data_IF_997903387780
#
_entry.id   IF_997903387780
#
_cell.length_a   1.000
_cell.length_b   1.000
_cell.length_c   1.000
_cell.angle_alpha   90.00
_cell.angle_beta   90.00
_cell.angle_gamma   90.00
#
_symmetry.space_group_name_H-M   'P 1'
#
loop_
_entity.id
_entity.type
_entity.pdbx_description
1 polymer ?
#
# COMPACT_ATOMS: atom_id res chain seq x y z
N UNK A 1 6.38 -21.94 10.51
CA UNK A 1 7.16 -20.66 11.28
C UNK A 1 7.84 -20.35 9.95
N UNK A 2 8.65 -21.03 9.01
CA UNK A 2 9.40 -20.41 8.32
C UNK A 2 8.81 -19.19 7.15
N UNK A 3 7.29 -19.98 6.65
CA UNK A 3 6.38 -19.33 6.12
C UNK A 3 6.07 -17.89 6.58
N UNK A 4 5.96 -17.50 7.60
CA UNK A 4 5.90 -15.94 8.01
C UNK A 4 7.18 -15.22 8.27
N UNK A 5 8.03 -15.93 8.29
CA UNK A 5 9.73 -15.54 8.11
C UNK A 5 9.83 -14.78 6.78
N UNK A 6 9.77 -15.87 5.84
CA UNK A 6 9.34 -15.70 4.49
C UNK A 6 8.84 -14.46 3.89
N UNK A 7 7.56 -14.02 4.49
CA UNK A 7 6.92 -13.21 4.01
C UNK A 7 7.44 -11.84 4.33
N UNK A 8 7.73 -12.03 5.72
CA UNK A 8 8.68 -10.26 6.45
C UNK A 8 10.02 -10.25 5.67
N UNK A 9 10.57 -11.42 5.22
CA UNK A 9 11.83 -11.00 4.73
C UNK A 9 11.01 -10.63 3.34
N UNK A 10 10.82 -10.89 2.73
CA UNK A 10 9.70 -10.31 0.98
C UNK A 10 8.86 -8.99 2.05
N UNK A 11 9.05 -7.79 2.96
CA UNK A 11 7.83 -7.58 3.28
C UNK A 11 7.58 -5.98 2.68
N UNK A 12 8.64 -6.13 1.80
CA UNK A 12 8.55 -5.04 0.35
C UNK A 12 8.60 -5.29 -0.85
N UNK A 13 8.48 -7.09 -0.88
CA UNK A 13 8.17 -7.61 -2.62
C UNK A 13 6.75 -7.38 -2.86
N UNK A 14 6.42 -6.69 -4.02
CA UNK A 14 5.05 -6.51 -4.60
C UNK A 14 4.93 -7.84 -5.63
N UNK A 15 6.74 -8.11 -6.51
CA UNK A 15 6.35 -8.70 -7.83
C UNK A 15 6.55 -10.06 -7.12
N UNK A 16 6.41 -10.92 -8.20
CA UNK A 16 6.42 -12.14 -8.34
C UNK A 16 4.93 -12.75 -7.60
N UNK A 17 5.15 -14.22 -6.63
CA UNK A 17 3.65 -15.15 -6.64
C UNK A 17 3.51 -15.30 -5.16
N UNK A 18 2.67 -15.08 -4.41
CA UNK A 18 2.66 -15.39 -2.76
C UNK A 18 1.61 -16.90 -2.89
N UNK A 19 2.00 -18.21 -2.63
CA UNK A 19 0.66 -19.24 -2.43
C UNK A 19 -0.22 -18.94 -1.21
N UNK A 20 -1.28 -19.42 -1.36
CA UNK A 20 -2.08 -19.58 0.06
C UNK A 20 -1.73 -19.80 1.17
N UNK A 21 -0.48 -20.66 1.35
CA UNK A 21 -0.10 -20.81 3.04
C UNK A 21 0.86 -19.68 2.92
N UNK A 22 1.46 -19.27 2.33
CA UNK A 22 1.77 -17.96 2.54
C UNK A 22 1.37 -16.18 2.89
N UNK A 23 0.44 -16.69 2.33
CA UNK A 23 -0.67 -15.75 2.52
C UNK A 23 -1.17 -15.81 4.06
N UNK A 24 -2.38 -17.20 4.29
CA UNK A 24 -3.23 -17.56 5.07
C UNK A 24 -1.99 -17.20 6.63
N UNK A 25 -1.13 -17.99 6.61
CA UNK A 25 0.14 -18.13 7.74
C UNK A 25 -0.07 -16.37 7.70
N UNK A 26 0.50 -15.38 7.11
CA UNK A 26 0.66 -14.49 7.59
C UNK A 26 -0.40 -13.26 7.56
N UNK A 27 -1.52 -13.75 7.45
CA UNK A 27 -2.68 -13.51 8.05
C UNK A 27 -3.40 -13.62 9.13
N UNK A 28 -2.91 -15.12 9.85
CA UNK A 28 -2.92 -15.86 10.88
C UNK A 28 -2.17 -14.73 11.79
N UNK A 29 -1.03 -14.98 12.17
CA UNK A 29 0.13 -14.30 13.07
C UNK A 29 0.34 -13.20 12.90
N UNK A 30 -0.13 -12.46 12.05
CA UNK A 30 -0.99 -11.02 12.41
C UNK A 30 -2.52 -10.80 13.27
N UNK A 31 -2.82 -11.80 12.93
CA UNK A 31 -4.35 -11.49 13.78
C UNK A 31 -3.54 -12.03 14.95
N UNK A 32 -3.21 -12.88 15.62
CA UNK A 32 -2.20 -13.52 16.72
C UNK A 32 -1.79 -12.02 17.40
N UNK A 33 -0.29 -11.01 17.12
CA UNK A 33 0.15 -10.28 17.00
C UNK A 33 -0.74 -9.32 17.06
N UNK A 34 -1.58 -9.10 16.76
CA UNK A 34 -2.61 -7.93 17.20
C UNK A 34 -3.27 -7.62 17.71
N UNK A 35 -3.79 -9.51 18.41
CA UNK A 35 -4.63 -9.35 19.81
C UNK A 35 -3.68 -9.15 21.08
N UNK A 36 -2.49 -9.82 20.64
CA UNK A 36 -1.47 -9.69 21.75
C UNK A 36 -1.10 -8.02 22.17
N UNK A 37 -1.00 -7.33 21.25
CA UNK A 37 -0.76 -6.26 21.09
C UNK A 37 -1.92 -5.25 21.85
N UNK A 38 -2.90 -5.66 21.46
CA UNK A 38 -4.47 -5.13 22.34
C UNK A 38 -4.50 -4.90 23.70
N UNK A 39 -3.68 -6.25 24.15
CA UNK A 39 -4.09 -7.01 25.38
C UNK A 39 -3.09 -6.78 26.22
N UNK A 40 -1.98 -6.19 25.74
CA UNK A 40 -0.60 -5.40 26.47
C UNK A 40 -1.05 -4.17 26.26
N UNK A 41 -1.79 -3.47 25.32
CA UNK A 41 -2.11 -1.77 26.09
C UNK A 41 -3.11 -2.02 27.05
N UNK A 42 -4.06 -2.86 27.25
CA UNK A 42 -4.98 -2.78 28.24
C UNK A 42 -4.50 -3.01 29.52
N UNK A 43 -3.50 -4.44 29.15
CA UNK A 43 -2.71 -4.48 30.88
C UNK A 43 -2.02 -3.42 31.25
N UNK A 44 -1.50 -2.78 30.47
CA UNK A 44 -0.35 -1.58 30.54
C UNK A 44 -1.03 -0.42 31.09
N UNK A 45 -2.60 -0.02 30.81
CA UNK A 45 -3.31 0.94 31.25
C UNK A 45 -3.27 1.96 30.12
N UNK A 46 -2.22 1.85 29.04
CA UNK A 46 -2.00 2.78 27.60
C UNK A 46 -3.24 2.63 26.53
N UNK A 47 -4.13 1.83 26.36
CA UNK A 47 -5.32 1.80 25.98
C UNK A 47 -6.08 3.07 26.01
N UNK A 48 -7.01 3.86 25.12
CA UNK A 48 -7.74 4.87 24.84
C UNK A 48 -9.22 3.89 24.97
N UNK A 49 -9.21 4.38 26.33
CA UNK A 49 -10.43 3.75 27.20
C UNK A 49 -12.08 3.77 25.93
N UNK A 50 -12.04 4.67 24.86
CA UNK A 50 -13.14 4.22 24.16
C UNK A 50 -13.38 3.53 22.91
N UNK A 51 -11.70 3.20 22.53
CA UNK A 51 -11.66 2.21 21.22
C UNK A 51 -11.19 1.09 21.85
N UNK A 52 -10.31 0.97 22.84
CA UNK A 52 -10.15 -0.53 23.51
C UNK A 52 -9.04 -0.62 23.12
N UNK A 53 -8.07 0.07 22.23
CA UNK A 53 -6.39 -0.73 21.84
C UNK A 53 -6.04 0.99 22.12
N UNK A 54 -4.15 0.91 21.99
CA UNK A 54 -3.49 1.69 22.13
C UNK A 54 -2.63 1.79 21.40
N UNK A 55 -1.36 2.43 21.85
CA UNK A 55 -0.50 2.80 20.80
C UNK A 55 0.36 1.32 20.22
N UNK A 56 0.60 0.67 21.24
CA UNK A 56 1.39 -0.92 20.92
C UNK A 56 0.47 -1.63 19.57
N UNK A 57 -0.47 -1.55 19.54
CA UNK A 57 -1.30 -1.95 18.47
C UNK A 57 -1.13 -0.71 17.42
N UNK A 58 -1.36 0.69 17.65
CA UNK A 58 -1.26 1.67 16.83
C UNK A 58 0.27 1.14 16.01
N UNK A 59 1.19 1.29 16.64
CA UNK A 59 2.62 0.70 16.05
C UNK A 59 2.60 -0.39 15.74
N UNK A 60 1.85 -1.22 16.17
CA UNK A 60 2.10 -2.80 15.10
C UNK A 60 1.35 -2.47 13.74
N UNK A 61 -0.02 -2.27 13.83
CA UNK A 61 -0.96 -1.89 12.19
C UNK A 61 0.06 -0.99 11.78
N UNK A 62 0.45 -0.04 11.87
CA UNK A 62 1.48 0.88 10.95
C UNK A 62 2.59 -0.25 10.65
N UNK A 63 3.48 -0.84 11.05
CA UNK A 63 4.35 -1.75 10.52
C UNK A 63 4.17 -2.45 9.83
N UNK A 64 2.71 -3.34 9.91
CA UNK A 64 2.15 -4.25 9.00
C UNK A 64 1.16 -3.82 7.64
N UNK A 65 0.86 -2.54 7.21
CA UNK A 65 0.69 -2.20 6.37
C UNK A 65 1.46 -2.19 4.78
N UNK A 66 2.53 -2.24 5.07
CA UNK A 66 3.39 -2.72 4.11
C UNK A 66 3.75 -4.01 3.50
N UNK A 67 3.95 -4.92 4.93
CA UNK A 67 4.00 -6.23 3.91
C UNK A 67 2.66 -6.90 4.29
N UNK A 68 1.34 -6.49 4.48
CA UNK A 68 0.04 -6.70 4.29
C UNK A 68 -0.20 -6.88 2.84
N UNK A 69 -0.30 -5.69 2.38
CA UNK A 69 -0.56 -5.14 1.09
C UNK A 69 0.57 -5.69 0.15
N UNK A 70 1.97 -6.30 0.04
CA UNK A 70 3.23 -6.86 -0.52
C UNK A 70 2.55 -8.47 -0.48
N UNK A 71 2.08 -8.35 0.55
CA UNK A 71 1.97 -10.27 0.36
C UNK A 71 0.34 -10.89 -0.67
N UNK A 72 -0.48 -9.39 -0.20
CA UNK A 72 -2.08 -9.80 -0.81
C UNK A 72 -2.15 -9.26 -2.45
N UNK A 73 -0.88 -8.32 -2.62
CA UNK A 73 -0.60 -8.21 -4.21
C UNK A 73 -0.14 -9.28 -4.93
N UNK A 74 0.68 -9.81 -4.41
CA UNK A 74 1.49 -11.06 -4.59
C UNK A 74 0.53 -12.62 -4.45
N UNK A 75 -0.28 -12.83 -4.09
CA UNK A 75 -1.68 -13.86 -4.43
C UNK A 75 -2.23 -13.20 -5.21
N UNK A 76 -2.43 -11.93 -5.58
CA UNK A 76 -3.45 -11.82 -6.45
C UNK A 76 -2.71 -12.11 -7.74
N UNK A 77 -1.72 -12.07 -7.94
CA UNK A 77 -0.48 -11.95 -8.77
C UNK A 77 -0.33 -13.67 -9.16
N UNK A 78 -0.48 -14.59 -8.48
CA UNK A 78 -0.41 -16.06 -8.02
C UNK A 78 -1.72 -16.74 -8.56
N UNK A 79 -3.23 -15.50 -8.64
CA UNK A 79 -4.31 -16.50 -9.82
C UNK A 79 -4.15 -15.63 -10.76
N UNK A 80 -2.91 -15.02 -11.59
CA UNK A 80 -3.15 -14.18 -12.54
C UNK A 80 -3.70 -12.81 -12.80
N UNK A 81 -4.25 -12.18 -11.62
CA UNK A 81 -4.89 -10.96 -11.34
C UNK A 81 -3.85 -9.86 -11.18
N UNK A 82 -4.02 -8.72 -11.31
CA UNK A 82 -3.46 -7.42 -11.28
C UNK A 82 -3.84 -7.30 -9.73
N UNK A 83 -2.34 -6.71 -9.08
CA UNK A 83 -2.46 -5.98 -7.98
C UNK A 83 -3.44 -4.96 -7.67
N UNK A 84 -4.07 -4.29 -8.00
CA UNK A 84 -4.66 -3.03 -8.05
C UNK A 84 -6.14 -3.68 -7.94
N UNK A 85 -6.39 -4.94 -8.15
CA UNK A 85 -7.99 -5.43 -7.90
C UNK A 85 -7.89 -5.32 -6.06
N UNK A 86 -6.96 -5.19 -5.33
CA UNK A 86 -7.16 -4.78 -3.88
C UNK A 86 -7.64 -3.38 -3.34
N UNK A 87 -7.87 -2.43 -4.35
CA UNK A 87 -8.82 -1.38 -4.23
C UNK A 87 -10.10 -1.77 -4.85
N UNK A 88 -10.64 -2.90 -4.43
CA UNK A 88 -12.06 -3.46 -4.49
C UNK A 88 -12.25 -3.63 -2.92
N UNK A 89 -11.59 -3.69 -2.03
CA UNK A 89 -11.77 -3.89 0.10
C UNK A 89 -12.25 -2.24 -0.10
N UNK A 90 -12.58 -1.09 -0.70
CA UNK A 90 -12.83 0.31 -0.70
C UNK A 90 -14.16 -0.14 -1.06
N UNK A 91 -15.19 -1.21 -1.51
CA UNK A 91 -16.08 -1.06 -1.85
C UNK A 91 -16.72 -2.00 -0.50
N UNK A 92 -17.36 -1.66 0.79
CA UNK A 92 -18.12 -2.38 1.56
C UNK A 92 -18.46 -3.67 1.36
N UNK A 93 -18.64 -4.93 1.91
CA UNK A 93 -19.13 -6.25 1.89
C UNK A 93 -18.38 -6.83 0.76
N UNK A 94 -19.33 -6.44 -0.32
CA UNK A 94 -19.36 -6.99 -1.39
C UNK A 94 -17.37 -7.09 -1.98
N UNK A 95 -16.61 -5.89 -1.54
CA UNK A 95 -15.20 -6.05 -2.12
C UNK A 95 -14.67 -7.32 -1.34
N UNK A 96 -15.27 -7.19 -0.08
CA UNK A 96 -14.52 -7.92 1.62
C UNK A 96 -14.54 -9.58 0.51
N UNK A 97 -16.00 -9.91 0.71
CA UNK A 97 -16.55 -11.28 -0.01
C UNK A 97 -15.63 -11.44 -1.44
N UNK A 98 -15.39 -10.52 -2.53
CA UNK A 98 -14.80 -10.92 -3.40
C UNK A 98 -13.21 -10.84 -3.43
N UNK A 99 -12.87 -10.33 -2.65
CA UNK A 99 -11.16 -10.12 -2.20
C UNK A 99 -11.15 -11.92 -1.24
N UNK A 100 -12.37 -12.14 -0.29
CA UNK A 100 -12.24 -13.18 0.07
C UNK A 100 -12.05 -14.46 -0.40
N UNK A 101 -12.73 -14.62 -2.12
CA UNK A 101 -12.93 -15.54 -2.77
C UNK A 101 -11.83 -15.13 -3.45
N UNK A 102 -11.08 -14.48 -4.05
CA UNK A 102 -9.82 -14.35 -4.96
C UNK A 102 -8.40 -14.93 -4.12
N UNK A 103 -8.66 -14.52 -2.56
CA UNK A 103 -7.50 -15.07 -1.57
C UNK A 103 -7.77 -16.52 -1.28
N UNK A 104 -8.51 -16.99 -1.57
CA UNK A 104 -8.87 -18.93 -1.43
C UNK A 104 -8.49 -19.60 -2.42
N UNK A 105 -8.98 -18.99 -3.87
CA UNK A 105 -9.11 -19.79 -5.16
C UNK A 105 -7.50 -20.02 -5.16
N UNK A 106 -7.53 -21.42 -6.11
CA UNK A 106 -6.45 -21.91 -6.21
C UNK A 106 -5.05 -21.46 -7.28
N UNK A 107 -4.04 -21.46 -6.90
CA UNK A 107 -3.37 -20.81 -8.12
C UNK A 107 -3.19 -20.89 -9.74
N UNK A 108 -2.62 -20.31 -9.95
CA UNK A 108 -2.82 -20.49 -11.73
C UNK A 108 -1.84 -21.55 -12.17
N UNK A 109 -2.37 -22.02 -12.98
CA UNK A 109 -1.37 -23.94 -13.38
C UNK A 109 -0.34 -23.00 -14.14
N UNK A 110 1.09 -23.49 -13.91
CA UNK A 110 1.94 -23.20 -14.62
C UNK A 110 2.30 -21.90 -14.26
N UNK A 111 3.38 -21.60 -15.47
CA UNK A 111 3.98 -19.90 -15.25
C UNK A 111 2.61 -18.80 -16.29
N UNK A 112 3.03 -17.51 -15.01
CA UNK A 112 2.00 -16.58 -15.45
C UNK A 112 2.90 -15.15 -15.87
N UNK A 113 2.29 -13.76 -16.11
CA UNK A 113 3.00 -12.48 -16.44
C UNK A 113 3.87 -12.47 -15.27
N UNK A 114 3.46 -13.11 -13.79
CA UNK A 114 3.99 -12.77 -12.63
C UNK A 114 5.09 -13.38 -12.23
N UNK A 115 5.63 -14.92 -13.23
CA UNK A 115 6.61 -15.58 -13.17
C UNK A 115 5.70 -17.25 -13.07
N UNK A 116 6.44 -18.08 -12.75
CA UNK A 116 7.00 -19.60 -12.70
C UNK A 116 6.03 -19.83 -11.58
N UNK A 117 4.81 -20.90 -11.39
CA UNK A 117 3.98 -21.02 -10.53
C UNK A 117 4.89 -21.91 -9.23
N UNK A 118 5.12 -20.96 -8.24
CA UNK A 118 5.82 -21.42 -6.51
C UNK A 118 5.54 -22.69 -6.11
N UNK A 119 4.08 -23.36 -6.22
CA UNK A 119 4.45 -24.77 -6.41
C UNK A 119 5.28 -25.97 -6.96
N UNK A 120 5.62 -25.13 -7.94
CA UNK A 120 6.82 -26.56 -9.36
C UNK A 120 8.31 -26.03 -8.59
N UNK A 121 8.07 -24.91 -7.88
CA UNK A 121 9.93 -24.67 -7.65
C UNK A 121 10.32 -24.78 -6.19
N UNK A 122 9.55 -25.48 -5.56
CA UNK A 122 9.98 -26.17 -4.29
C UNK A 122 11.20 -27.14 -4.03
N UNK A 123 11.70 -27.66 -5.45
CA UNK A 123 12.87 -28.41 -5.25
C UNK A 123 14.12 -27.82 -5.92
N UNK A 124 13.76 -26.42 -6.13
CA UNK A 124 14.94 -25.30 -6.53
C UNK A 124 15.32 -23.92 -6.51
N UNK A 125 15.47 -23.05 -5.85
CA UNK A 125 14.92 -22.09 -5.77
C UNK A 125 16.75 -21.18 -6.74
N UNK A 126 15.98 -20.29 -7.57
CA UNK A 126 16.40 -19.86 -8.47
C UNK A 126 16.74 -17.81 -7.87
N UNK A 127 17.78 -17.72 -8.49
CA UNK A 127 18.64 -16.42 -8.48
C UNK A 127 17.82 -14.81 -9.07
N UNK A 128 16.99 -13.62 -8.55
CA UNK A 128 16.46 -13.24 -9.18
C UNK A 128 17.53 -11.91 -10.04
N UNK A 129 17.74 -11.46 -11.20
CA UNK A 129 17.77 -10.33 -11.59
C UNK A 129 17.22 -9.40 -12.08
N UNK A 130 18.36 -8.37 -11.42
CA UNK A 130 17.82 -6.59 -11.03
C UNK A 130 17.40 -5.70 -12.34
N UNK A 131 17.00 -5.55 -12.51
CA UNK A 131 16.47 -4.83 -14.08
C UNK A 131 16.21 -3.61 -13.20
N UNK A 132 17.44 -2.50 -13.22
CA UNK A 132 17.61 -1.13 -12.85
C UNK A 132 16.84 -0.05 -13.28
N UNK A 133 15.19 0.40 -12.92
CA UNK A 133 14.71 1.63 -13.50
C UNK A 133 14.01 2.24 -12.45
N UNK A 134 14.00 1.88 -11.34
CA UNK A 134 13.46 2.86 -10.12
C UNK A 134 14.56 3.90 -9.70
N UNK A 135 15.81 4.24 -9.68
CA UNK A 135 16.63 5.87 -9.80
C UNK A 135 14.99 6.68 -10.76
N UNK A 136 15.01 6.55 -11.98
CA UNK A 136 14.43 7.05 -12.55
C UNK A 136 13.06 7.56 -12.08
N UNK A 137 12.06 6.36 -11.65
CA UNK A 137 11.17 6.48 -11.17
C UNK A 137 10.99 7.06 -9.82
N UNK A 138 11.77 7.34 -8.98
CA UNK A 138 11.94 7.94 -7.80
C UNK A 138 12.06 9.61 -7.93
N UNK A 139 13.12 9.81 -9.02
CA UNK A 139 13.13 11.45 -9.41
C UNK A 139 11.94 12.15 -10.26
N UNK A 140 11.32 10.85 -10.86
CA UNK A 140 10.10 11.53 -11.45
C UNK A 140 9.12 11.83 -10.69
N UNK A 141 8.79 10.73 -9.40
CA UNK A 141 7.94 11.02 -8.12
C UNK A 141 8.59 12.27 -7.43
N UNK A 142 9.35 12.02 -7.16
CA UNK A 142 10.06 13.67 -6.02
C UNK A 142 9.76 15.09 -7.22
N UNK A 143 10.26 14.97 -8.57
CA UNK A 143 10.23 16.01 -9.26
C UNK A 143 8.64 16.38 -9.19
N UNK A 144 7.65 15.32 -9.42
CA UNK A 144 6.43 15.57 -9.42
C UNK A 144 5.45 16.10 -8.59
N UNK A 145 5.95 15.79 -6.80
CA UNK A 145 5.54 16.09 -5.72
C UNK A 145 5.85 17.49 -5.62
N UNK A 146 7.23 17.78 -6.08
CA UNK A 146 7.35 19.33 -5.68
C UNK A 146 7.00 19.95 -7.09
N UNK A 147 6.52 19.94 -8.26
CA UNK A 147 6.13 20.70 -9.21
C UNK A 147 4.39 20.61 -9.71
N UNK A 148 3.71 19.68 -8.80
CA UNK A 148 2.34 19.83 -8.18
C UNK A 148 2.04 20.86 -7.33
N UNK A 149 2.75 20.83 -6.29
CA UNK A 149 2.21 21.89 -4.64
C UNK A 149 3.44 23.29 -5.64
N UNK A 150 3.70 23.30 -6.39
CA UNK A 150 4.27 24.48 -6.72
C UNK A 150 3.32 25.08 -7.95
N UNK A 151 2.94 24.06 -9.05
CA UNK A 151 2.10 24.39 -9.57
C UNK A 151 0.64 24.93 -9.32
N UNK A 152 -0.19 24.62 -8.13
CA UNK A 152 -1.22 25.15 -7.64
C UNK A 152 -1.03 26.34 -7.31
N UNK A 153 -0.34 26.24 -6.60
CA UNK A 153 0.58 27.84 -5.78
C UNK A 153 0.63 28.73 -6.54
N UNK A 154 1.36 28.49 -7.70
CA UNK A 154 1.36 29.74 -8.95
C UNK A 154 0.90 29.60 -9.87
N UNK A 155 0.10 29.09 -10.30
CA UNK A 155 -1.05 29.07 -11.02
C UNK A 155 -2.19 30.30 -10.93
N UNK A 156 -2.53 30.13 -9.71
CA UNK A 156 -3.36 31.24 -9.18
C UNK A 156 -3.22 32.54 -9.14
N UNK A 157 -1.52 32.73 -9.10
CA UNK A 157 -1.10 34.40 -9.21
C UNK A 157 -1.02 34.56 -10.78
N UNK A 158 -0.95 33.65 -11.89
CA UNK A 158 -0.83 34.29 -13.60
C UNK A 158 -2.54 34.40 -14.00
N UNK A 159 -3.40 34.22 -13.29
CA UNK A 159 -4.99 34.16 -13.64
C UNK A 159 -5.74 34.24 -12.60
N UNK A 160 -5.92 35.70 -11.83
CA UNK A 160 -6.43 36.01 -10.82
C UNK A 160 -7.98 35.84 -11.30
N UNK A 161 -8.60 35.95 -12.36
CA UNK A 161 -10.04 36.08 -12.57
C UNK A 161 -10.52 34.70 -12.40
N UNK A 162 -9.91 33.38 -12.74
CA UNK A 162 -10.28 31.69 -12.59
C UNK A 162 -10.34 31.10 -11.36
N UNK A 163 -9.11 32.05 -10.06
CA UNK A 163 -9.27 31.14 -9.18
C UNK A 163 -10.40 32.14 -8.22
N UNK A 164 -10.88 32.98 -8.34
CA UNK A 164 -11.60 33.69 -7.33
C UNK A 164 -13.15 32.87 -7.47
N UNK A 165 -13.11 32.17 -8.21
CA UNK A 165 -14.43 31.02 -7.73
C UNK A 165 -14.24 30.20 -6.61
N UNK A 166 -15.27 30.28 -5.74
CA UNK A 166 -15.31 29.84 -4.81
C UNK A 166 -15.22 28.09 -4.64
N UNK A 167 -15.72 27.55 -5.92
CA UNK A 167 -15.49 26.40 -6.12
C UNK A 167 -14.21 25.65 -6.43
N UNK A 168 -13.30 26.68 -7.05
CA UNK A 168 -12.32 26.35 -7.26
C UNK A 168 -10.97 25.59 -6.32
N UNK A 169 -11.02 26.60 -5.10
CA UNK A 169 -10.35 26.01 -3.83
C UNK A 169 -10.72 24.85 -3.41
N UNK A 170 -11.93 24.21 -2.94
CA UNK A 170 -12.27 22.58 -3.22
C UNK A 170 -11.71 22.11 -4.13
N UNK A 171 -11.85 22.30 -5.40
CA UNK A 171 -11.55 21.26 -6.43
C UNK A 171 -10.16 20.99 -6.52
N UNK A 172 -9.34 22.18 -6.16
CA UNK A 172 -7.68 22.11 -6.21
C UNK A 172 -7.50 21.07 -5.07
N UNK A 173 -8.16 21.01 -3.90
CA UNK A 173 -7.56 20.13 -2.92
C UNK A 173 -7.91 18.74 -3.50
N UNK A 174 -8.94 18.60 -3.59
CA UNK A 174 -9.73 17.44 -4.29
C UNK A 174 -8.58 16.65 -5.46
N UNK A 175 -8.42 17.44 -6.03
CA UNK A 175 -7.65 17.59 -7.12
C UNK A 175 -5.76 16.62 -6.68
N UNK A 176 -5.44 17.77 -5.35
CA UNK A 176 -3.95 16.85 -4.83
C UNK A 176 -4.41 15.65 -4.01
N UNK A 177 -5.78 15.45 -3.92
CA UNK A 177 -5.61 14.00 -3.71
C UNK A 177 -5.47 12.73 -4.39
N UNK A 178 -6.34 13.42 -6.14
CA UNK A 178 -6.08 12.51 -6.83
C UNK A 178 -4.99 12.39 -7.18
N UNK A 179 -3.90 13.30 -7.19
CA UNK A 179 -2.55 13.17 -8.11
C UNK A 179 -1.70 12.29 -6.85
N UNK A 180 -1.91 12.47 -5.29
CA UNK A 180 -1.16 12.05 -4.48
C UNK A 180 -1.21 10.01 -4.90
N UNK A 181 -2.16 9.72 -5.19
CA UNK A 181 -2.30 8.54 -5.42
C UNK A 181 -1.44 8.08 -6.42
N UNK A 182 -0.54 9.01 -7.52
CA UNK A 182 0.21 8.68 -8.74
C UNK A 182 1.76 8.12 -7.95
N UNK A 183 1.84 8.61 -7.16
CA UNK A 183 3.13 8.15 -6.64
C UNK A 183 3.21 6.81 -5.61
N UNK A 184 2.25 6.39 -5.00
CA UNK A 184 1.21 5.27 -4.84
C UNK A 184 1.39 4.00 -5.87
N UNK A 185 0.72 4.85 -7.15
CA UNK A 185 0.90 3.74 -8.27
C UNK A 185 1.94 3.23 -8.90
N UNK A 186 3.17 4.09 -8.89
CA UNK A 186 4.57 3.82 -9.05
C UNK A 186 5.04 3.02 -8.28
N UNK A 187 5.36 3.34 -6.91
CA UNK A 187 5.39 2.11 -6.71
C UNK A 187 5.53 0.67 -6.74
N UNK A 188 4.20 0.39 -7.02
CA UNK A 188 4.23 -1.28 -7.54
C UNK A 188 5.17 -1.38 -9.12
N UNK A 189 5.21 -0.17 -9.77
CA UNK A 189 5.94 -0.43 -10.74
C UNK A 189 7.72 -0.52 -10.94
N UNK A 190 8.20 0.17 -9.75
CA UNK A 190 9.74 -0.29 -9.10
C UNK A 190 9.50 -1.72 -8.82
N UNK A 191 11.14 -1.91 -9.22
CA UNK A 191 11.47 -3.42 -8.98
C UNK A 191 12.33 -3.26 -7.85
N UNK A 192 12.98 -2.56 -7.64
CA UNK A 192 14.03 -2.54 -6.25
C UNK A 192 13.54 -2.11 -5.55
N UNK A 193 13.71 -2.90 -4.10
CA UNK A 193 12.83 -3.38 -2.71
C UNK A 193 13.52 -2.08 -2.11
N UNK A 194 14.17 -1.13 -2.08
CA UNK A 194 14.61 0.10 -1.73
C UNK A 194 13.77 1.01 -1.77
N UNK A 195 14.40 1.37 -3.66
CA UNK A 195 13.45 2.57 -4.04
C UNK A 195 11.75 2.64 -4.17
N UNK A 196 10.85 1.11 -3.81
CA UNK A 196 10.62 0.71 -3.81
C UNK A 196 9.38 1.50 -2.74
N UNK A 197 10.25 0.73 -1.57
CA UNK A 197 9.64 0.94 -0.24
C UNK A 197 9.97 2.81 0.02
N UNK A 198 11.00 3.84 -0.50
CA UNK A 198 11.05 5.43 -0.70
C UNK A 198 9.39 5.44 -1.46
N UNK A 199 9.34 5.32 -2.49
CA UNK A 199 8.02 5.67 -3.08
C UNK A 199 6.40 5.40 -2.45
N UNK A 200 6.63 4.56 -1.61
CA UNK A 200 5.44 4.40 -1.01
C UNK A 200 5.36 4.70 0.50
N UNK A 201 6.50 5.18 0.73
CA UNK A 201 6.52 5.99 2.14
C UNK A 201 5.92 7.61 1.58
N UNK A 202 7.09 8.26 0.78
CA UNK A 202 6.83 9.42 -0.30
C UNK A 202 5.57 9.90 -0.11
N UNK A 203 4.40 8.77 -1.22
CA UNK A 203 3.18 8.67 -1.66
C UNK A 203 2.28 9.04 -0.42
N UNK A 204 2.49 8.02 0.30
CA UNK A 204 1.82 7.92 2.00
C UNK A 204 2.03 9.36 2.86
N UNK A 205 3.04 9.45 2.92
CA UNK A 205 3.18 10.56 3.31
C UNK A 205 2.37 12.16 2.73
N UNK A 206 2.51 12.45 0.94
CA UNK A 206 1.87 12.78 0.36
C UNK A 206 0.36 12.81 0.22
N UNK A 207 -0.49 11.88 0.60
CA UNK A 207 -1.97 11.43 1.09
C UNK A 207 -1.86 12.58 2.54
N UNK A 208 -1.52 11.96 3.27
CA UNK A 208 -1.46 12.40 4.42
C UNK A 208 -1.66 13.48 4.61
N UNK A 209 -0.78 14.45 4.46
CA UNK A 209 -0.27 16.32 3.57
C UNK A 209 -1.76 16.97 3.09
N UNK A 210 -2.09 15.77 2.19
CA UNK A 210 -3.43 16.55 0.85
C UNK A 210 -5.04 16.06 1.78
N UNK A 211 -4.73 15.51 2.44
CA UNK A 211 -5.94 14.81 3.41
C UNK A 211 -5.86 15.98 4.68
N UNK A 212 -5.11 16.04 5.58
CA UNK A 212 -4.72 17.49 6.43
C UNK A 212 -5.52 18.48 5.86
N UNK A 213 -4.71 19.17 4.61
CA UNK A 213 -5.40 20.26 4.14
C UNK A 213 -6.65 20.19 3.82
N UNK A 214 -7.10 19.45 3.25
CA UNK A 214 -8.93 19.18 2.82
C UNK A 214 -9.21 19.14 4.38
N UNK A 215 -9.23 18.50 5.51
CA UNK A 215 -9.91 18.46 6.51
C UNK A 215 -9.71 20.22 7.09
N UNK A 216 -8.36 20.73 7.28
CA UNK A 216 -8.81 21.99 7.94
C UNK A 216 -9.24 23.15 7.16
N UNK A 217 -9.82 22.91 5.82
CA UNK A 217 -10.09 23.91 4.76
C UNK A 217 -12.08 23.57 4.93
N UNK A 218 -11.93 22.29 5.68
CA UNK A 218 -13.87 22.09 5.10
C UNK A 218 -14.17 22.34 7.04
N UNK A 219 -12.88 22.08 8.49
CA UNK A 219 -13.62 22.27 9.60
C UNK A 219 -13.19 23.52 9.77
N UNK A 220 -12.41 24.26 9.37
CA UNK A 220 -12.08 25.71 9.81
C UNK A 220 -12.21 26.89 8.62
#
# INVERSE_FOLDING_TARGET
>A
MNWYITALNKYAEFNGRARRKEYWFFALFNLLFAIVAIILDNVLGIAIREIGYGPLYGIYALATIIPGLAVAVRRLHDIGKSGWMILIAFIPFIGAIWLLILFTTDSDPGENEYGPNPKQFEDIAPIEEQSSNGDLILILVVSWMLFSRTFYTFLPKIIDNFYSLGWFKPLSTLMGLVWSCIPLALGFIVKDKTKQLLVFILGGVYILLELYSLITQFLF
#
